data_IF_810373749369
#
_entry.id   IF_810373749369
#
_cell.length_a   1.000
_cell.length_b   1.000
_cell.length_c   1.000
_cell.angle_alpha   90.00
_cell.angle_beta   90.00
_cell.angle_gamma   90.00
#
_symmetry.space_group_name_H-M   'P 1'
#
loop_
_entity.id
_entity.type
_entity.pdbx_description
1 polymer ?
#
# COMPACT_ATOMS: atom_id res chain seq x y z
N UNK A 1 -44.75 67.19 -6.33
CA UNK A 1 -44.98 65.95 -5.79
C UNK A 1 -44.10 65.02 -5.72
N UNK A 2 -42.82 64.18 -5.17
CA UNK A 2 -42.13 63.93 -5.00
C UNK A 2 -41.68 62.77 -4.75
N UNK A 3 -42.43 61.41 -5.97
CA UNK A 3 -42.22 59.98 -5.01
C UNK A 3 -40.69 59.74 -4.94
N UNK A 4 -40.57 58.92 -3.33
CA UNK A 4 -39.44 58.47 -3.55
C UNK A 4 -39.19 57.01 -3.87
N UNK A 5 -38.41 56.62 -4.66
CA UNK A 5 -37.94 55.70 -5.52
C UNK A 5 -37.15 54.72 -4.40
N UNK A 6 -38.42 53.61 -3.89
CA UNK A 6 -37.48 52.45 -2.87
C UNK A 6 -36.75 51.70 -3.47
N UNK A 7 -35.15 51.62 -3.28
CA UNK A 7 -34.72 50.82 -4.05
C UNK A 7 -34.96 49.43 -3.25
N UNK A 8 -35.12 48.63 -3.58
CA UNK A 8 -35.42 47.34 -2.67
C UNK A 8 -33.91 46.84 -3.11
N UNK A 9 -32.82 46.63 -2.52
CA UNK A 9 -32.04 46.01 -2.73
C UNK A 9 -32.22 44.54 -1.96
N UNK A 10 -32.81 43.43 -3.28
CA UNK A 10 -32.97 42.40 -2.86
C UNK A 10 -31.50 41.54 -2.83
N UNK A 11 -30.84 41.68 -1.45
CA UNK A 11 -29.91 40.98 -0.90
C UNK A 11 -30.65 39.15 -1.33
N UNK A 12 -29.64 39.16 -2.43
CA UNK A 12 -29.52 37.74 -2.83
C UNK A 12 -28.52 37.35 -1.61
N UNK A 13 -29.17 36.19 -0.71
CA UNK A 13 -28.87 35.10 0.17
C UNK A 13 -28.27 33.90 -0.94
N UNK A 14 -26.92 33.92 -1.25
CA UNK A 14 -26.63 32.52 -2.09
C UNK A 14 -25.96 31.73 -0.78
N UNK A 15 -27.37 31.12 -0.92
CA UNK A 15 -27.39 29.75 -0.19
C UNK A 15 -26.44 28.57 -0.57
N UNK A 16 -25.47 28.66 -0.34
CA UNK A 16 -23.91 27.70 -0.50
C UNK A 16 -24.85 26.12 0.41
N UNK A 17 -25.77 25.73 -0.55
CA UNK A 17 -25.93 24.33 -0.02
C UNK A 17 -24.59 23.74 -0.17
N UNK A 18 -23.87 23.00 0.76
CA UNK A 18 -23.05 22.21 0.99
C UNK A 18 -23.84 21.30 0.95
N UNK A 19 -24.23 20.27 -0.33
CA UNK A 19 -24.34 19.21 -0.52
C UNK A 19 -22.96 18.64 0.16
N UNK A 20 -23.00 18.29 1.47
CA UNK A 20 -22.10 16.85 1.86
C UNK A 20 -23.05 15.80 1.31
N UNK A 21 -22.33 15.03 0.50
CA UNK A 21 -22.61 13.42 0.29
C UNK A 21 -21.70 13.13 1.65
N UNK A 22 -22.81 12.99 2.58
CA UNK A 22 -22.44 11.84 3.44
C UNK A 22 -22.63 11.09 2.56
N UNK A 23 -21.93 9.75 2.17
CA UNK A 23 -22.22 8.39 1.29
C UNK A 23 -22.06 7.55 2.47
N UNK A 24 -23.02 7.71 3.06
CA UNK A 24 -23.39 6.64 4.17
C UNK A 24 -24.05 5.44 3.37
N UNK A 25 -23.26 5.36 2.18
CA UNK A 25 -22.90 3.78 1.34
C UNK A 25 -22.57 2.70 2.47
N UNK A 26 -23.14 1.79 3.23
CA UNK A 26 -22.93 0.46 3.36
C UNK A 26 -22.90 -0.39 2.56
N UNK A 27 -22.38 -0.14 1.02
CA UNK A 27 -21.83 -0.51 -0.25
C UNK A 27 -20.78 -1.22 0.21
N UNK A 28 -20.33 -2.29 0.54
CA UNK A 28 -18.82 -3.14 -0.33
C UNK A 28 -18.10 -2.33 -0.66
N UNK A 29 -17.28 -1.64 -0.13
CA UNK A 29 -16.35 -1.01 -1.21
C UNK A 29 -15.53 -2.60 -1.76
N UNK A 30 -15.44 -2.01 -3.59
CA UNK A 30 -14.61 -3.47 -4.26
C UNK A 30 -13.39 -2.75 -5.03
N UNK A 31 -12.33 -3.42 -5.05
CA UNK A 31 -11.00 -3.49 -5.72
C UNK A 31 -10.53 -2.04 -5.00
N UNK A 32 -9.82 -1.52 -5.76
CA UNK A 32 -8.95 -0.51 -5.27
C UNK A 32 -9.33 0.61 -4.46
N UNK A 33 -10.71 1.04 -4.71
CA UNK A 33 -11.57 2.04 -3.55
C UNK A 33 -11.18 1.21 -2.46
N UNK A 34 -11.21 -0.09 -2.32
CA UNK A 34 -10.84 -0.20 -1.01
C UNK A 34 -9.42 -0.26 0.11
N UNK A 35 -8.75 0.54 -0.93
CA UNK A 35 -6.71 0.28 -0.36
C UNK A 35 -7.21 1.79 -0.12
N UNK A 36 -6.22 1.45 1.44
CA UNK A 36 -5.48 3.24 1.70
C UNK A 36 -5.42 4.04 0.65
N UNK A 37 -5.73 5.55 1.02
CA UNK A 37 -4.62 6.48 0.30
C UNK A 37 -3.10 6.06 0.19
N UNK A 38 -2.71 6.60 -1.36
CA UNK A 38 -1.30 6.03 -0.94
C UNK A 38 -0.82 7.64 -0.46
N UNK A 39 -0.65 7.73 0.91
CA UNK A 39 0.00 8.80 1.61
C UNK A 39 1.97 8.91 1.45
N UNK A 40 2.57 9.82 2.29
CA UNK A 40 3.98 9.71 2.13
C UNK A 40 4.45 10.07 4.20
N UNK A 41 3.94 10.35 4.68
CA UNK A 41 4.08 10.67 6.26
C UNK A 41 4.19 9.72 6.86
N UNK A 42 4.13 8.54 6.37
CA UNK A 42 4.19 7.22 7.58
C UNK A 42 3.57 6.89 8.19
N UNK A 43 2.04 6.40 7.87
CA UNK A 43 0.37 6.53 8.85
C UNK A 43 0.35 5.16 8.95
N UNK A 44 1.46 3.98 9.06
CA UNK A 44 1.42 2.71 8.78
C UNK A 44 0.50 2.39 8.40
N UNK A 45 0.28 2.65 7.22
CA UNK A 45 -0.75 1.51 6.18
C UNK A 45 -0.30 0.95 4.78
N UNK A 46 -0.49 0.00 4.40
CA UNK A 46 -0.70 -0.97 3.38
C UNK A 46 -2.02 -1.50 2.91
N UNK A 47 -1.67 -1.80 1.30
CA UNK A 47 -3.03 -2.26 0.81
C UNK A 47 -2.64 -2.61 -0.24
N UNK A 48 -3.06 -4.09 -1.23
CA UNK A 48 -2.94 -4.40 -2.48
C UNK A 48 -4.42 -5.23 -3.03
N UNK A 49 -4.20 -5.13 -4.53
CA UNK A 49 -4.79 -6.21 -4.68
C UNK A 49 -4.80 -7.55 -4.72
N UNK A 50 -4.90 -8.74 -4.45
CA UNK A 50 -4.64 -10.36 -5.12
C UNK A 50 -5.64 -11.61 -5.75
N UNK A 51 -5.44 -10.92 -7.42
CA UNK A 51 -6.21 -11.58 -8.19
C UNK A 51 -7.90 -10.47 -7.93
N UNK A 52 -7.18 -9.42 -8.13
CA UNK A 52 -8.29 -8.27 -8.01
C UNK A 52 -9.44 -7.98 -6.72
N UNK A 53 -9.14 -9.00 -5.78
CA UNK A 53 -9.92 -8.99 -4.39
C UNK A 53 -8.76 -8.17 -3.01
N UNK A 54 -9.53 -7.25 -2.45
CA UNK A 54 -8.62 -6.01 -1.53
C UNK A 54 -8.07 -6.86 -0.63
N UNK A 55 -6.74 -6.99 -0.41
CA UNK A 55 -6.04 -6.96 0.69
C UNK A 55 -5.50 -6.46 1.52
N UNK A 56 -6.32 -6.12 3.24
CA UNK A 56 -5.57 -4.85 4.03
C UNK A 56 -5.38 -5.93 5.04
N UNK A 57 -4.26 -5.62 5.28
CA UNK A 57 -3.59 -6.39 6.87
C UNK A 57 -4.32 -6.05 8.06
N UNK A 58 -4.55 -6.84 8.80
CA UNK A 58 -5.35 -7.09 9.80
C UNK A 58 -5.73 -8.40 10.58
N UNK A 59 -5.99 -8.68 11.29
CA UNK A 59 -6.68 -9.54 12.30
C UNK A 59 -5.77 -10.19 13.45
N UNK A 60 -4.51 -9.82 13.05
CA UNK A 60 -3.17 -10.31 14.27
C UNK A 60 -2.95 -9.52 14.96
N UNK A 61 -1.35 -10.02 15.92
CA UNK A 61 -0.66 -9.28 16.15
C UNK A 61 0.61 -9.14 15.65
N UNK A 62 0.76 -7.75 15.64
CA UNK A 62 1.17 -6.95 14.46
C UNK A 62 1.07 -7.02 13.33
N UNK A 63 0.18 -6.53 12.09
CA UNK A 63 0.01 -7.47 11.03
C UNK A 63 0.53 -6.84 10.07
N UNK A 64 1.20 -5.65 10.31
CA UNK A 64 2.03 -4.69 9.50
C UNK A 64 3.68 -4.64 10.12
N UNK A 65 4.75 -4.72 9.47
CA UNK A 65 6.28 -4.41 10.35
C UNK A 65 7.24 -3.91 9.71
N UNK A 66 8.30 -2.61 9.09
CA UNK A 66 8.81 -2.33 8.11
C UNK A 66 10.34 -2.12 8.52
N UNK A 67 11.64 -2.94 8.22
CA UNK A 67 12.41 -2.57 8.66
C UNK A 67 13.70 -1.93 7.76
N UNK A 68 14.33 -1.62 8.11
CA UNK A 68 15.51 -0.89 7.19
C UNK A 68 16.85 -1.09 7.45
N UNK A 69 17.72 -1.64 7.83
CA UNK A 69 18.93 -1.63 8.81
C UNK A 69 19.70 -2.12 7.74
N UNK A 70 21.28 -1.70 8.58
CA UNK A 70 22.44 -1.35 8.26
C UNK A 70 22.94 -3.03 8.97
N UNK A 71 23.67 -3.55 8.19
CA UNK A 71 24.12 -5.14 8.30
C UNK A 71 25.47 -5.44 8.16
N UNK A 72 26.53 -5.38 8.53
CA UNK A 72 27.90 -5.74 7.66
C UNK A 72 28.38 -4.89 6.87
N UNK A 73 28.07 -3.32 6.72
CA UNK A 73 27.96 -2.10 5.28
C UNK A 73 26.84 -2.40 4.82
N UNK A 74 26.08 -3.79 4.21
CA UNK A 74 25.05 -3.48 3.37
C UNK A 74 23.38 -2.99 3.90
N UNK A 75 22.79 -2.37 3.34
CA UNK A 75 21.76 -1.86 3.37
C UNK A 75 20.55 -3.88 3.42
N UNK A 76 19.13 -3.71 4.08
CA UNK A 76 18.48 -4.91 3.99
C UNK A 76 16.81 -3.98 4.22
N UNK A 77 16.17 -3.93 3.32
CA UNK A 77 14.86 -3.59 3.50
C UNK A 77 13.89 -4.64 3.68
N UNK A 78 13.08 -4.76 4.56
CA UNK A 78 11.94 -5.81 4.39
C UNK A 78 10.58 -5.06 4.88
N UNK A 79 9.42 -5.17 3.97
CA UNK A 79 8.07 -4.54 4.60
C UNK A 79 7.23 -6.28 4.90
N UNK A 80 6.99 -6.68 5.74
CA UNK A 80 5.82 -7.51 5.92
C UNK A 80 4.35 -7.35 6.36
N UNK A 81 3.35 -7.67 5.26
CA UNK A 81 1.80 -7.80 5.92
C UNK A 81 1.49 -9.58 6.08
N UNK A 82 0.48 -9.30 6.67
CA UNK A 82 -0.23 -10.33 6.98
C UNK A 82 -1.65 -9.92 6.94
N UNK A 83 -2.97 -11.02 6.95
CA UNK A 83 -4.25 -10.85 6.98
C UNK A 83 -5.07 -12.59 7.67
N UNK A 84 -5.60 -12.14 8.15
CA UNK A 84 -6.03 -13.48 8.54
C UNK A 84 -7.51 -13.60 8.30
N UNK A 85 -7.80 -14.42 7.46
CA UNK A 85 -9.24 -14.81 6.93
C UNK A 85 -10.29 -15.51 7.90
N UNK A 86 -11.08 -15.22 7.62
CA UNK A 86 -12.32 -15.89 7.99
C UNK A 86 -12.47 -17.50 8.02
N UNK A 87 -11.62 -18.14 7.80
CA UNK A 87 -11.29 -19.49 7.64
C UNK A 87 -10.32 -20.08 8.13
N UNK A 88 -9.89 -19.18 8.81
CA UNK A 88 -8.21 -19.12 9.78
C UNK A 88 -7.15 -19.69 8.41
N UNK A 89 -7.23 -19.10 7.78
CA UNK A 89 -5.71 -18.81 6.83
C UNK A 89 -5.40 -17.73 6.89
N UNK A 90 -3.82 -17.71 6.74
CA UNK A 90 -3.18 -16.65 7.28
C UNK A 90 -2.54 -16.26 5.54
N UNK A 91 -2.47 -15.29 5.58
CA UNK A 91 -1.81 -14.57 4.18
C UNK A 91 -0.64 -13.60 4.02
N UNK A 92 0.10 -13.46 4.10
CA UNK A 92 0.95 -12.90 4.27
C UNK A 92 1.93 -12.02 3.10
N UNK A 93 1.86 -10.86 2.52
CA UNK A 93 2.44 -10.10 1.81
C UNK A 93 4.23 -9.82 2.15
N UNK A 94 5.12 -9.96 1.56
CA UNK A 94 6.55 -9.78 2.08
C UNK A 94 7.25 -8.73 0.83
N UNK A 95 7.87 -7.86 0.76
CA UNK A 95 8.86 -7.33 -0.17
C UNK A 95 10.24 -6.99 0.86
N UNK A 96 11.22 -7.39 0.18
CA UNK A 96 12.44 -7.29 0.97
C UNK A 96 13.44 -7.14 0.00
N UNK A 97 14.68 -6.20 0.15
CA UNK A 97 16.25 -6.42 -0.55
C UNK A 97 16.89 -7.08 0.25
N UNK A 98 17.76 -7.92 -0.27
CA UNK A 98 19.03 -8.35 -0.17
C UNK A 98 20.66 -7.78 -0.46
N UNK A 99 20.89 -6.95 0.29
CA UNK A 99 22.18 -6.49 0.45
C UNK A 99 22.51 -5.53 -0.76
N UNK A 100 21.34 -4.54 -0.58
CA UNK A 100 20.83 -3.58 -1.37
C UNK A 100 20.02 -2.45 -1.01
N UNK A 101 21.07 -1.35 -1.05
CA UNK A 101 19.88 0.06 -0.75
C UNK A 101 19.25 0.33 -1.65
N UNK A 102 17.79 0.99 -0.68
CA UNK A 102 16.55 1.62 -1.61
C UNK A 102 16.73 2.89 -1.94
N UNK A 103 16.39 3.78 -2.68
CA UNK A 103 16.49 5.27 -3.08
C UNK A 103 15.30 5.94 -3.43
N UNK A 104 14.80 7.05 -2.66
CA UNK A 104 13.62 7.67 -2.89
C UNK A 104 13.93 8.01 -5.00
N UNK A 105 12.46 7.91 -5.44
CA UNK A 105 12.39 8.02 -6.88
C UNK A 105 13.10 6.80 -7.89
N UNK A 106 13.35 5.86 -6.89
CA UNK A 106 14.00 4.09 -7.63
C UNK A 106 12.94 3.40 -7.89
N UNK A 107 13.05 2.76 -9.11
CA UNK A 107 12.11 1.47 -9.22
C UNK A 107 13.23 0.52 -9.30
N UNK A 108 13.04 -0.89 -8.70
CA UNK A 108 13.77 -2.01 -8.15
C UNK A 108 13.01 -3.09 -9.10
N UNK A 109 13.68 -3.88 -9.93
CA UNK A 109 12.63 -5.15 -10.20
C UNK A 109 12.64 -6.04 -9.09
N UNK A 110 11.14 -6.81 -9.12
CA UNK A 110 10.84 -7.57 -7.85
C UNK A 110 11.62 -9.10 -8.98
N UNK A 111 12.32 -9.97 -8.28
CA UNK A 111 12.70 -11.46 -9.00
C UNK A 111 13.19 -12.25 -8.38
N UNK A 112 14.20 -13.19 -8.49
CA UNK A 112 14.47 -14.69 -7.53
C UNK A 112 15.31 -13.57 -6.18
N UNK A 113 15.31 -14.55 -5.15
CA UNK A 113 15.97 -14.32 -4.30
C UNK A 113 17.55 -14.20 -4.07
N UNK A 114 17.92 -13.08 -4.19
CA UNK A 114 19.39 -13.36 -4.28
C UNK A 114 20.53 -11.77 -3.90
N UNK A 115 21.31 -11.94 -3.47
CA UNK A 115 22.62 -10.88 -3.14
C UNK A 115 22.17 -9.78 -4.21
N UNK A 116 21.67 -8.25 -3.77
CA UNK A 116 21.51 -6.91 -4.74
C UNK A 116 20.45 -7.11 -5.59
N UNK A 117 19.19 -8.08 -4.94
CA UNK A 117 17.85 -8.32 -5.70
C UNK A 117 17.17 -7.57 -4.31
N UNK A 118 15.80 -7.35 -5.26
CA UNK A 118 14.49 -6.96 -4.40
C UNK A 118 13.97 -8.41 -4.86
N UNK A 119 12.86 -8.65 -4.18
CA UNK A 119 12.11 -9.72 -3.98
C UNK A 119 10.75 -9.52 -3.60
N UNK A 120 9.45 -10.43 -4.58
CA UNK A 120 8.36 -10.10 -3.29
C UNK A 120 8.05 -11.77 -3.14
N UNK A 121 7.24 -11.77 -2.21
CA UNK A 121 6.66 -13.15 -1.66
C UNK A 121 5.48 -12.99 -1.26
N UNK A 122 4.69 -14.25 -1.74
CA UNK A 122 2.86 -14.22 -1.31
C UNK A 122 3.51 -15.23 -0.73
N UNK A 123 2.41 -15.25 0.87
CA UNK A 123 2.25 -16.49 1.42
C UNK A 123 0.75 -17.26 1.65
N UNK A 124 1.02 -18.90 1.73
CA UNK A 124 -0.23 -18.83 2.19
C UNK A 124 -0.24 -19.90 3.51
N UNK A 125 -0.18 -19.78 4.65
CA UNK A 125 -0.53 -20.89 5.87
C UNK A 125 1.05 -21.07 6.10
N UNK A 126 2.34 -20.46 5.87
CA UNK A 126 3.76 -20.58 5.96
C UNK A 126 4.31 -21.30 4.84
N UNK A 127 3.33 -21.55 3.69
CA UNK A 127 4.35 -21.76 2.51
C UNK A 127 4.43 -20.48 1.43
N UNK A 128 5.58 -20.18 1.30
CA UNK A 128 6.16 -19.12 0.68
C UNK A 128 6.14 -19.45 -0.78
N UNK A 129 5.80 -18.57 -1.80
CA UNK A 129 5.75 -18.35 -2.96
C UNK A 129 6.47 -17.20 -3.53
N UNK A 130 7.52 -16.92 -4.12
CA UNK A 130 8.31 -16.02 -4.34
C UNK A 130 8.58 -15.25 -5.54
N UNK A 131 8.79 -14.86 -6.09
CA UNK A 131 8.92 -14.10 -7.75
C UNK A 131 10.12 -14.58 -7.67
N UNK A 132 10.12 -14.80 -9.65
CA UNK A 132 11.33 -15.25 -10.47
C UNK A 132 11.63 -14.66 -11.52
N UNK A 133 12.62 -14.58 -11.96
CA UNK A 133 12.64 -14.59 -13.90
C UNK A 133 11.76 -14.63 -14.67
N UNK A 134 10.86 -15.03 -14.20
CA UNK A 134 9.49 -15.12 -15.15
C UNK A 134 8.21 -15.07 -14.64
N UNK A 135 8.08 -14.87 -13.00
CA UNK A 135 7.25 -14.05 -12.62
C UNK A 135 7.81 -13.20 -11.83
N UNK A 136 7.79 -12.19 -12.16
CA UNK A 136 8.75 -10.91 -11.76
C UNK A 136 7.24 -10.30 -10.90
N UNK A 137 7.85 -8.71 -10.90
CA UNK A 137 7.35 -7.50 -10.27
C UNK A 137 8.04 -6.55 -10.01
N UNK A 138 7.29 -4.92 -9.83
CA UNK A 138 8.32 -3.81 -9.75
C UNK A 138 7.83 -3.43 -8.26
N UNK A 139 8.61 -2.48 -7.46
CA UNK A 139 8.88 -2.01 -5.84
C UNK A 139 9.18 -0.48 -6.71
N UNK A 140 8.41 0.74 -6.00
CA UNK A 140 8.90 2.18 -6.39
C UNK A 140 8.80 2.28 -5.16
N UNK A 141 9.87 3.17 -4.68
CA UNK A 141 10.18 3.77 -3.40
C UNK A 141 9.82 5.28 -3.78
N UNK A 142 8.72 5.87 -3.45
CA UNK A 142 7.85 7.01 -3.44
C UNK A 142 8.32 8.04 -2.47
N UNK A 143 9.14 7.66 -1.48
CA UNK A 143 9.74 8.32 -0.17
C UNK A 143 10.82 7.46 0.40
N UNK A 144 11.56 8.43 0.58
CA UNK A 144 12.70 7.61 1.86
C UNK A 144 12.99 8.91 2.79
N UNK A 145 12.66 8.45 4.33
CA UNK A 145 12.99 9.74 4.90
C UNK A 145 13.81 8.91 6.16
N UNK A 146 14.76 8.98 6.30
CA UNK A 146 16.34 8.45 6.91
C UNK A 146 16.08 9.14 8.42
N UNK A 147 15.70 10.62 8.70
CA UNK A 147 15.53 11.24 10.03
C UNK A 147 14.47 10.85 10.44
N UNK A 148 13.53 10.81 9.67
CA UNK A 148 12.12 10.09 10.39
C UNK A 148 11.66 9.19 10.22
N UNK A 149 12.62 8.57 9.73
CA UNK A 149 12.52 6.99 9.70
C UNK A 149 11.30 6.65 8.61
N UNK A 150 10.91 7.12 7.93
CA UNK A 150 9.44 7.00 6.81
C UNK A 150 10.07 6.78 5.52
N UNK A 151 9.47 5.45 5.19
CA UNK A 151 9.78 4.87 3.50
C UNK A 151 8.78 4.84 3.19
N UNK A 152 7.68 5.00 1.83
CA UNK A 152 6.74 4.77 1.12
C UNK A 152 7.02 4.46 -0.29
N UNK A 153 5.70 3.73 -0.54
CA UNK A 153 5.99 3.36 -1.69
C UNK A 153 4.70 2.33 -2.71
N UNK A 154 5.06 2.42 -3.85
CA UNK A 154 4.15 0.92 -4.52
C UNK A 154 4.79 0.01 -5.05
N UNK A 155 3.78 -1.60 -5.21
CA UNK A 155 4.79 -2.53 -5.81
C UNK A 155 3.45 -2.98 -6.30
N UNK A 156 3.63 -4.29 -7.50
CA UNK A 156 2.99 -4.89 -7.84
C UNK A 156 3.91 -6.24 -7.78
N UNK A 157 3.60 -7.44 -8.19
CA UNK A 157 4.95 -8.96 -8.12
C UNK A 157 3.30 -9.68 -8.71
N UNK A 158 4.11 -10.89 -9.41
CA UNK A 158 3.24 -12.27 -9.93
C UNK A 158 3.87 -13.54 -8.84
N UNK A 159 3.73 -14.22 -8.76
CA UNK A 159 3.96 -15.51 -8.01
C UNK A 159 3.13 -16.87 -8.72
N UNK A 160 3.80 -18.36 -8.83
CA UNK A 160 3.01 -19.21 -8.64
C UNK A 160 2.95 -19.80 -7.31
N UNK A 161 1.52 -20.33 -7.15
CA UNK A 161 1.56 -21.15 -5.94
C UNK A 161 1.53 -22.38 -6.01
N UNK A 162 1.65 -23.26 -4.55
CA UNK A 162 1.53 -25.05 -4.40
C UNK A 162 0.67 -25.64 -5.55
N UNK A 163 -0.62 -24.89 -5.96
CA UNK A 163 -1.23 -25.70 -6.85
C UNK A 163 -1.16 -25.49 -8.28
N UNK A 164 -0.10 -24.60 -8.27
CA UNK A 164 0.43 -23.95 -9.86
C UNK A 164 -0.71 -22.96 -10.25
N UNK A 165 -0.88 -22.34 -9.58
CA UNK A 165 -2.24 -20.96 -9.96
C UNK A 165 -1.15 -19.77 -10.20
N UNK A 166 -1.16 -18.99 -11.12
CA UNK A 166 -1.10 -17.83 -11.08
C UNK A 166 -1.56 -16.68 -10.07
N UNK A 167 -1.20 -16.60 -9.05
CA UNK A 167 -1.20 -15.11 -8.13
C UNK A 167 -0.57 -13.42 -8.73
N UNK A 168 -1.78 -12.83 -8.67
CA UNK A 168 -1.52 -11.47 -9.46
C UNK A 168 -1.89 -10.26 -8.31
N UNK A 169 -0.70 -9.97 -7.95
CA UNK A 169 -0.48 -8.78 -6.78
C UNK A 169 -0.63 -7.25 -7.56
N UNK A 170 -1.36 -6.51 -7.27
CA UNK A 170 -1.98 -5.30 -8.25
C UNK A 170 -2.20 -3.94 -7.27
N UNK A 171 -1.64 -3.09 -7.45
CA UNK A 171 -2.28 -1.71 -7.21
C UNK A 171 -1.65 -1.81 -5.95
N UNK A 172 -0.64 -2.26 -5.22
CA UNK A 172 0.19 -2.29 -3.79
C UNK A 172 0.84 -0.83 -3.85
N UNK A 173 -0.07 -0.60 -2.21
CA UNK A 173 1.04 0.99 -1.86
C UNK A 173 0.88 0.59 -0.28
N UNK A 174 1.99 1.34 -0.28
CA UNK A 174 2.48 1.35 1.56
C UNK A 174 2.86 2.69 2.20
N UNK A 175 2.89 3.21 3.45
CA UNK A 175 3.35 4.14 3.93
C UNK A 175 3.47 3.99 5.19
N UNK A 176 5.02 3.52 5.59
CA UNK A 176 5.90 2.68 6.93
C UNK A 176 6.38 3.35 7.75
N UNK A 177 5.82 3.75 8.91
CA UNK A 177 7.57 3.95 10.03
C UNK A 177 8.32 2.66 9.89
N UNK A 178 10.06 2.98 9.83
CA UNK A 178 10.45 1.75 9.64
C UNK A 178 11.38 2.38 10.68
N UNK A 179 12.01 0.51 11.37
CA UNK A 179 13.03 0.70 12.41
C UNK A 179 14.32 -0.12 11.70
N UNK A 180 15.48 0.29 12.54
CA UNK A 180 17.24 0.18 12.23
C UNK A 180 17.82 -0.75 12.72
#
# INVERSE_FOLDING_TARGET
MKHPLTVYIAALLFMFAFAGCSSDDDGDCQGVDCLPAATQTGEDTFGALIDGEPYIPGGGVNPLDCVYQLVNGERYFTLTSSMNQDDFSLIALVISTNAKSITEGETYPLVSQGDGNATGIYSLNSDLYFTNDVQTGGLTITRLNMSAQIVSGTFFFDVIDGNGDLREIREGRFDMQFTQ
#
